data_IF_286026119063
#
_entry.id   IF_286026119063
#
_cell.length_a   1.000
_cell.length_b   1.000
_cell.length_c   1.000
_cell.angle_alpha   90.00
_cell.angle_beta   90.00
_cell.angle_gamma   90.00
#
_symmetry.space_group_name_H-M   'P 1'
#
loop_
_entity.id
_entity.type
_entity.pdbx_description
1 polymer ?
#
# COMPACT_ATOMS: atom_id res chain seq x y z
N UNK A 1 -38.67 -36.06 -35.34
CA UNK A 1 -38.36 -36.03 -33.92
C UNK A 1 -36.88 -35.68 -34.07
N UNK A 2 -36.05 -35.06 -35.06
CA UNK A 2 -34.59 -34.96 -34.49
C UNK A 2 -34.34 -33.48 -34.59
N UNK A 3 -35.48 -32.71 -35.44
CA UNK A 3 -35.15 -31.40 -35.98
C UNK A 3 -35.85 -30.84 -34.09
N UNK A 4 -36.60 -31.42 -33.89
CA UNK A 4 -37.09 -30.53 -32.17
C UNK A 4 -36.26 -30.89 -31.53
N UNK A 5 -35.37 -32.23 -31.45
CA UNK A 5 -34.00 -32.25 -29.95
C UNK A 5 -33.12 -31.37 -30.75
N UNK A 6 -32.86 -31.15 -32.33
CA UNK A 6 -32.01 -29.96 -32.45
C UNK A 6 -32.44 -28.56 -31.91
N UNK A 7 -33.07 -28.41 -31.96
CA UNK A 7 -33.98 -26.83 -31.27
C UNK A 7 -33.64 -26.75 -29.68
N UNK A 8 -34.21 -28.08 -29.10
CA UNK A 8 -34.28 -27.49 -27.62
C UNK A 8 -32.87 -28.07 -27.51
N UNK A 9 -31.61 -28.43 -27.70
CA UNK A 9 -30.21 -28.67 -27.62
C UNK A 9 -29.52 -27.29 -27.79
N UNK A 10 -30.33 -26.87 -28.90
CA UNK A 10 -29.50 -25.11 -29.58
C UNK A 10 -30.20 -24.24 -28.42
N UNK A 11 -31.40 -24.17 -28.22
CA UNK A 11 -32.12 -23.42 -27.02
C UNK A 11 -31.43 -23.56 -25.67
N UNK A 12 -31.09 -24.94 -25.32
CA UNK A 12 -29.93 -25.33 -24.08
C UNK A 12 -28.54 -24.69 -23.86
N UNK A 13 -27.88 -24.73 -25.47
CA UNK A 13 -26.64 -24.05 -25.12
C UNK A 13 -26.65 -22.96 -25.53
N UNK A 14 -27.53 -21.97 -25.54
CA UNK A 14 -27.62 -20.49 -25.77
C UNK A 14 -28.00 -19.54 -24.22
N UNK A 15 -29.09 -20.59 -23.67
CA UNK A 15 -29.26 -20.22 -22.07
C UNK A 15 -27.83 -20.23 -21.39
N UNK A 16 -26.83 -21.80 -21.38
CA UNK A 16 -25.83 -22.25 -20.84
C UNK A 16 -24.89 -21.07 -21.11
N UNK A 17 -24.46 -20.49 -22.42
CA UNK A 17 -23.64 -19.71 -22.73
C UNK A 17 -24.21 -18.42 -22.01
N UNK A 18 -25.20 -18.07 -22.25
CA UNK A 18 -25.63 -16.30 -20.97
C UNK A 18 -25.34 -16.18 -19.86
N UNK A 19 -25.42 -17.78 -19.21
CA UNK A 19 -25.62 -17.99 -17.63
C UNK A 19 -23.29 -17.65 -17.61
N UNK A 20 -23.30 -18.42 -18.32
CA UNK A 20 -21.50 -18.34 -18.35
C UNK A 20 -20.99 -16.95 -18.17
N UNK A 21 -21.20 -16.51 -19.43
CA UNK A 21 -20.96 -14.84 -19.99
C UNK A 21 -21.79 -14.23 -18.48
N UNK A 22 -22.46 -14.08 -18.24
CA UNK A 22 -22.75 -13.23 -17.10
C UNK A 22 -21.93 -14.21 -15.81
N UNK A 23 -22.32 -14.69 -15.54
CA UNK A 23 -21.31 -15.21 -14.03
C UNK A 23 -20.10 -14.59 -14.51
N UNK A 24 -18.95 -14.81 -15.60
CA UNK A 24 -17.90 -14.42 -16.18
C UNK A 24 -17.42 -12.79 -15.53
N UNK A 25 -18.45 -12.41 -15.84
CA UNK A 25 -18.83 -10.91 -16.24
C UNK A 25 -18.92 -10.33 -14.90
N UNK A 26 -19.70 -11.20 -14.00
CA UNK A 26 -19.62 -10.26 -12.64
C UNK A 26 -18.34 -10.82 -11.35
N UNK A 27 -17.87 -11.63 -11.93
CA UNK A 27 -16.79 -12.06 -11.40
C UNK A 27 -15.55 -11.29 -12.04
N UNK A 28 -15.81 -10.92 -12.95
CA UNK A 28 -14.65 -9.77 -13.58
C UNK A 28 -14.71 -8.69 -12.99
N UNK A 29 -16.32 -7.92 -12.88
CA UNK A 29 -16.29 -6.84 -12.48
C UNK A 29 -16.19 -7.19 -10.53
N UNK A 30 -16.18 -7.65 -9.82
CA UNK A 30 -16.05 -7.92 -8.66
C UNK A 30 -14.47 -8.13 -8.31
N UNK A 31 -13.53 -8.41 -9.60
CA UNK A 31 -12.06 -8.44 -9.00
C UNK A 31 -11.98 -6.87 -9.28
N UNK A 32 -12.16 -6.19 -10.26
CA UNK A 32 -11.85 -5.05 -10.48
C UNK A 32 -12.29 -3.79 -9.03
N UNK A 33 -13.23 -4.45 -8.56
CA UNK A 33 -13.80 -3.35 -7.57
C UNK A 33 -12.73 -3.60 -6.07
N UNK A 34 -11.95 -4.53 -6.48
CA UNK A 34 -10.82 -4.81 -5.46
C UNK A 34 -10.32 -3.50 -4.87
N UNK A 35 -10.28 -2.95 -4.23
CA UNK A 35 -9.11 -1.98 -3.80
C UNK A 35 -7.79 -2.46 -3.46
N UNK A 36 -6.84 -1.76 -4.79
CA UNK A 36 -5.36 -2.40 -4.11
C UNK A 36 -4.80 -1.15 -3.91
N UNK A 37 -4.03 -1.10 -3.17
CA UNK A 37 -3.04 -0.21 -2.51
C UNK A 37 -1.33 -0.28 -2.58
N UNK A 38 -0.68 0.05 -3.51
CA UNK A 38 0.78 0.36 -3.69
C UNK A 38 1.61 1.13 -3.00
N UNK A 39 2.78 0.72 -2.10
CA UNK A 39 3.26 1.54 -1.19
C UNK A 39 5.32 1.90 -1.99
N UNK A 40 5.31 2.70 -1.55
CA UNK A 40 6.46 3.32 -1.53
C UNK A 40 7.60 4.29 -1.31
N UNK A 41 8.82 3.92 -0.74
CA UNK A 41 9.30 4.45 0.25
C UNK A 41 10.32 5.59 -0.84
N UNK A 42 10.01 7.02 -0.10
CA UNK A 42 10.57 8.10 -0.86
C UNK A 42 11.04 9.13 -0.30
N UNK A 43 11.62 10.12 -0.42
CA UNK A 43 12.51 11.23 -0.06
C UNK A 43 11.10 12.76 0.03
N UNK A 44 11.57 13.11 1.25
CA UNK A 44 10.53 14.34 1.40
C UNK A 44 11.28 15.21 0.98
N UNK A 45 10.42 16.68 0.20
CA UNK A 45 11.53 17.19 -0.32
C UNK A 45 11.69 18.19 0.86
N UNK A 46 12.88 18.92 0.41
CA UNK A 46 13.68 19.76 1.51
C UNK A 46 12.93 21.07 1.66
N UNK A 47 12.22 21.60 0.77
CA UNK A 47 11.33 22.82 1.26
C UNK A 47 9.81 22.24 2.29
N UNK A 48 9.88 20.95 2.74
CA UNK A 48 9.14 21.13 3.53
C UNK A 48 9.77 20.84 5.46
N UNK A 49 11.17 20.45 5.26
CA UNK A 49 11.81 20.36 6.02
C UNK A 49 12.12 21.38 6.71
N UNK A 50 12.51 21.43 8.20
CA UNK A 50 12.69 21.90 9.27
C UNK A 50 14.47 22.32 9.36
N UNK A 51 15.00 23.20 9.63
CA UNK A 51 16.52 22.93 9.51
C UNK A 51 16.95 22.12 10.84
N UNK A 52 17.58 20.99 10.55
CA UNK A 52 18.24 19.83 11.22
C UNK A 52 18.11 20.49 12.63
N UNK A 53 19.07 21.58 13.20
CA UNK A 53 19.45 21.96 14.85
C UNK A 53 17.92 22.52 15.52
N UNK A 54 17.06 22.85 14.47
CA UNK A 54 15.65 22.83 15.16
C UNK A 54 14.31 22.04 15.22
N UNK A 55 15.17 20.76 14.68
CA UNK A 55 14.63 19.85 14.82
C UNK A 55 13.56 19.14 15.86
N UNK A 56 12.32 18.85 16.16
CA UNK A 56 12.05 17.78 17.64
C UNK A 56 11.48 16.54 16.73
N UNK A 57 10.98 16.02 18.01
CA UNK A 57 11.04 14.13 17.57
C UNK A 57 9.51 14.08 16.60
N UNK A 58 9.06 15.14 16.52
CA UNK A 58 7.67 15.36 16.24
C UNK A 58 7.70 15.86 14.33
N UNK A 59 9.02 16.60 14.34
CA UNK A 59 9.08 17.69 12.82
C UNK A 59 8.91 16.57 12.09
N UNK A 60 8.94 17.05 10.77
CA UNK A 60 9.16 15.96 9.37
C UNK A 60 10.37 15.28 9.21
N UNK A 61 10.46 13.83 8.75
CA UNK A 61 11.78 13.78 8.39
C UNK A 61 11.99 13.71 6.55
N UNK A 62 12.96 13.22 6.73
CA UNK A 62 13.85 13.08 5.00
C UNK A 62 12.87 12.01 4.48
N UNK A 63 12.42 10.92 5.47
CA UNK A 63 11.37 10.20 4.66
C UNK A 63 9.58 10.51 4.34
N UNK A 64 9.42 9.86 3.40
CA UNK A 64 7.98 9.56 3.30
C UNK A 64 7.59 8.47 2.57
N UNK A 65 6.36 7.99 3.13
CA UNK A 65 5.86 6.81 2.22
C UNK A 65 4.61 6.97 1.41
N UNK A 66 4.88 6.96 0.24
CA UNK A 66 3.94 7.77 -0.66
C UNK A 66 2.92 6.04 -1.48
N UNK A 67 1.68 6.49 -0.75
CA UNK A 67 1.14 4.99 -0.92
C UNK A 67 -0.35 5.71 -1.99
N UNK A 68 -0.08 4.93 -3.12
CA UNK A 68 -1.15 4.59 -4.11
C UNK A 68 -2.30 3.78 -3.91
N UNK A 69 -3.50 4.42 -4.26
CA UNK A 69 -4.65 3.43 -4.92
C UNK A 69 -4.63 3.43 -6.71
N UNK A 70 -4.26 2.02 -6.45
CA UNK A 70 -4.04 1.17 -8.34
C UNK A 70 -5.83 0.61 -8.30
N UNK A 71 -6.34 0.58 -7.57
CA UNK A 71 -7.62 0.30 -7.71
C UNK A 71 -8.76 1.23 -7.71
N UNK A 72 -10.07 0.76 -8.10
CA UNK A 72 -11.31 1.78 -8.83
C UNK A 72 -12.08 2.27 -7.30
N UNK A 73 -11.86 2.34 -6.40
CA UNK A 73 -12.73 1.98 -5.13
C UNK A 73 -11.74 2.85 -4.27
N UNK A 74 -12.45 4.05 -3.37
CA UNK A 74 -11.72 4.98 -2.64
C UNK A 74 -11.45 3.99 -1.42
N UNK A 75 -10.44 4.36 -0.42
CA UNK A 75 -9.30 3.46 0.51
C UNK A 75 -9.52 4.63 1.67
N UNK A 76 -9.82 3.99 2.24
CA UNK A 76 -9.57 5.46 4.16
C UNK A 76 -8.83 4.29 4.73
N UNK A 77 -7.58 4.92 4.77
CA UNK A 77 -6.78 4.07 5.59
C UNK A 77 -6.69 4.56 7.37
N UNK A 78 -6.62 3.85 8.67
CA UNK A 78 -6.34 4.12 9.56
C UNK A 78 -5.16 4.39 10.12
N UNK A 79 -4.57 3.20 10.07
CA UNK A 79 -3.29 3.50 9.87
C UNK A 79 -1.84 2.53 9.49
N UNK A 80 -1.34 2.68 9.30
CA UNK A 80 -0.29 1.09 8.67
C UNK A 80 0.46 1.05 9.53
N UNK A 81 1.40 -0.14 9.31
CA UNK A 81 2.68 -0.77 10.61
C UNK A 81 3.51 -1.14 9.84
N UNK A 82 4.56 -0.92 9.73
CA UNK A 82 6.18 -1.59 9.36
C UNK A 82 6.35 -2.49 10.31
N UNK A 83 6.77 -3.58 9.46
CA UNK A 83 7.44 -4.62 10.28
C UNK A 83 8.42 -5.39 9.51
N UNK A 84 9.33 -5.97 9.97
CA UNK A 84 10.61 -6.76 9.84
C UNK A 84 10.56 -8.87 11.12
N UNK A 85 9.94 -9.69 10.37
CA UNK A 85 10.24 -10.52 10.43
C UNK A 85 9.17 -10.81 11.99
N UNK A 86 8.36 -10.13 11.61
CA UNK A 86 7.07 -10.05 12.35
C UNK A 86 7.46 -9.20 13.81
N UNK A 87 8.35 -8.28 14.16
CA UNK A 87 8.96 -7.09 14.84
C UNK A 87 8.39 -5.91 14.40
N UNK A 88 7.22 -5.15 14.72
CA UNK A 88 6.83 -3.79 14.76
C UNK A 88 8.08 -3.34 14.65
N UNK A 89 8.20 -2.35 13.34
CA UNK A 89 9.04 -1.13 13.76
C UNK A 89 8.59 0.46 14.11
N UNK A 90 7.83 0.48 12.92
CA UNK A 90 7.05 1.69 13.55
C UNK A 90 5.63 1.35 12.98
N UNK A 91 5.23 2.42 13.94
CA UNK A 91 3.21 2.57 13.63
C UNK A 91 2.91 3.77 13.50
N UNK A 92 2.19 4.06 12.12
CA UNK A 92 1.97 5.48 12.06
C UNK A 92 -0.14 6.03 11.70
N UNK A 93 -0.17 6.75 11.71
CA UNK A 93 -1.60 7.16 11.76
C UNK A 93 -1.53 8.02 11.22
N UNK A 94 -2.10 8.01 9.54
CA UNK A 94 -2.74 9.17 8.80
C UNK A 94 -3.43 9.98 9.43
N UNK A 95 -3.39 11.64 9.24
CA UNK A 95 -4.49 12.35 9.09
C UNK A 95 -5.55 12.26 9.03
N UNK A 96 -6.81 12.64 9.29
CA UNK A 96 -8.21 13.12 8.81
C UNK A 96 -8.26 13.12 7.47
N UNK A 97 -7.52 14.32 7.31
CA UNK A 97 -7.62 15.08 5.65
C UNK A 97 -6.97 13.94 4.62
N UNK A 98 -5.40 13.12 5.11
CA UNK A 98 -4.67 12.49 4.54
C UNK A 98 -4.85 11.11 4.20
N UNK A 99 -6.19 10.37 4.84
CA UNK A 99 -6.43 9.16 5.58
C UNK A 99 -7.40 8.46 4.40
N UNK A 100 -7.45 9.36 3.23
CA UNK A 100 -8.67 9.34 2.07
C UNK A 100 -7.63 9.17 0.95
N UNK A 101 -7.60 7.56 0.26
CA UNK A 101 -6.98 7.94 -1.48
C UNK A 101 -8.30 7.30 -2.37
N UNK A 102 -8.45 7.91 -2.99
CA UNK A 102 -9.03 8.21 -4.47
C UNK A 102 -8.51 7.61 -4.95
N UNK A 103 -9.46 6.79 -5.89
CA UNK A 103 -8.96 5.81 -6.76
C UNK A 103 -7.74 6.63 -8.10
N UNK A 104 -6.84 5.53 -8.30
CA UNK A 104 -5.72 6.48 -9.16
C UNK A 104 -4.97 7.47 -8.35
N UNK A 105 -5.26 7.88 -6.92
CA UNK A 105 -4.36 8.66 -6.63
C UNK A 105 -3.22 8.29 -5.72
N UNK A 106 -2.64 9.31 -5.06
CA UNK A 106 -1.54 8.95 -3.83
C UNK A 106 -1.54 9.81 -2.78
N UNK A 107 -1.12 9.44 -1.75
CA UNK A 107 -0.96 10.67 -0.91
C UNK A 107 0.50 10.21 -0.41
N UNK A 108 0.72 11.08 -0.25
CA UNK A 108 2.38 11.25 0.69
C UNK A 108 1.87 11.42 2.01
N UNK A 109 2.74 10.11 2.81
CA UNK A 109 2.42 10.35 4.25
C UNK A 109 4.20 10.66 5.13
N UNK A 110 5.17 11.75 5.18
CA UNK A 110 6.16 12.21 6.02
C UNK A 110 6.13 11.77 7.04
N UNK A 111 7.23 10.58 7.20
CA UNK A 111 7.52 10.19 8.81
C UNK A 111 8.22 11.26 9.19
N UNK A 112 7.79 11.29 10.99
CA UNK A 112 8.34 11.94 11.87
C UNK A 112 9.66 11.85 12.31
N UNK A 113 10.57 12.18 12.93
CA UNK A 113 12.23 12.27 13.05
C UNK A 113 12.02 10.98 13.97
N UNK A 114 11.22 10.49 14.72
CA UNK A 114 10.89 9.41 15.56
C UNK A 114 11.12 7.91 14.76
N UNK A 115 10.16 7.91 13.58
CA UNK A 115 10.03 7.49 12.91
C UNK A 115 11.19 7.16 12.11
N UNK A 116 11.72 7.80 11.27
CA UNK A 116 13.04 7.98 10.77
C UNK A 116 14.09 7.12 11.80
N UNK A 117 14.72 7.85 12.91
CA UNK A 117 15.36 7.06 13.97
C UNK A 117 15.44 5.97 14.37
N UNK A 118 14.21 5.60 14.40
CA UNK A 118 13.68 4.28 14.74
C UNK A 118 13.88 3.14 13.30
N UNK A 119 13.47 3.44 12.04
CA UNK A 119 13.85 2.77 11.24
C UNK A 119 15.24 2.30 10.99
N UNK A 120 15.92 3.98 10.89
CA UNK A 120 17.19 3.61 11.09
C UNK A 120 18.47 3.12 11.85
N UNK A 121 17.69 3.01 12.83
CA UNK A 121 18.67 1.94 14.22
C UNK A 121 18.03 0.93 13.53
N UNK A 122 17.04 0.44 13.50
CA UNK A 122 16.52 -1.35 13.25
C UNK A 122 17.51 -1.79 11.56
N UNK A 123 17.42 -1.14 10.87
CA UNK A 123 17.93 -0.99 9.19
C UNK A 123 19.52 -1.27 9.65
N UNK A 124 20.14 -0.53 10.68
CA UNK A 124 21.43 -0.70 11.28
C UNK A 124 21.71 -1.85 11.83
N UNK A 125 21.38 -2.13 13.51
CA UNK A 125 21.18 -3.62 13.87
C UNK A 125 21.01 -4.56 12.83
N UNK A 126 19.40 -4.85 12.29
CA UNK A 126 19.42 -5.93 11.61
C UNK A 126 19.65 -6.32 10.24
N UNK A 127 20.53 -5.09 9.25
CA UNK A 127 20.76 -5.53 8.48
C UNK A 127 19.65 -5.52 7.04
N UNK A 128 18.60 -5.15 7.21
CA UNK A 128 17.49 -5.90 6.33
C UNK A 128 17.23 -4.73 5.26
N UNK A 129 17.22 -5.15 4.05
CA UNK A 129 17.16 -4.04 2.82
C UNK A 129 15.73 -3.89 2.56
N UNK A 130 14.88 -4.98 3.03
CA UNK A 130 13.27 -4.83 2.81
C UNK A 130 12.21 -5.48 4.36
N UNK A 131 11.41 -4.38 4.12
CA UNK A 131 10.37 -4.78 5.36
C UNK A 131 8.95 -4.53 4.73
N UNK A 132 8.16 -5.14 5.20
CA UNK A 132 6.50 -5.52 5.49
C UNK A 132 5.46 -4.32 5.51
N UNK A 133 5.21 -3.77 5.11
CA UNK A 133 4.30 -2.62 5.31
C UNK A 133 2.98 -3.38 5.29
N UNK A 134 1.93 -3.27 6.42
CA UNK A 134 0.68 -3.30 6.61
C UNK A 134 -0.25 -2.42 6.99
N UNK A 135 -0.73 -1.91 6.05
CA UNK A 135 -2.31 -0.72 6.29
C UNK A 135 -3.47 -1.80 6.25
N UNK A 136 -3.82 -0.62 7.45
CA UNK A 136 -5.30 -1.49 8.07
C UNK A 136 -5.96 -0.12 7.64
N UNK A 137 -7.07 -0.28 7.31
CA UNK A 137 -8.37 0.43 7.10
C UNK A 137 -9.48 0.53 8.12
N UNK A 138 -10.66 1.48 7.22
CA UNK A 138 -11.52 2.00 8.38
C UNK A 138 -12.60 0.57 8.71
N UNK A 139 -13.00 0.12 7.43
CA UNK A 139 -13.34 -1.09 7.21
C UNK A 139 -12.61 -2.35 8.08
N UNK A 140 -11.77 -2.51 8.54
CA UNK A 140 -11.02 -3.67 9.19
C UNK A 140 -10.54 -4.67 7.88
N UNK A 141 -10.02 -3.99 6.65
CA UNK A 141 -9.10 -4.70 5.78
C UNK A 141 -7.92 -4.46 5.75
N UNK A 142 -7.27 -5.11 5.52
CA UNK A 142 -5.68 -5.07 5.71
C UNK A 142 -4.72 -4.99 4.02
N UNK A 143 -3.98 -4.55 4.22
CA UNK A 143 -2.88 -4.28 3.11
C UNK A 143 -2.08 -4.66 3.39
N UNK A 144 -1.18 -5.72 2.35
CA UNK A 144 0.17 -5.78 2.87
C UNK A 144 0.93 -6.35 2.05
N UNK A 145 2.31 -5.57 1.81
CA UNK A 145 3.38 -5.30 0.70
C UNK A 145 4.46 -5.69 1.54
N UNK A 146 5.56 -5.78 0.58
CA UNK A 146 7.18 -5.46 1.16
C UNK A 146 7.85 -4.35 -0.11
N UNK A 147 8.33 -3.37 0.87
CA UNK A 147 8.88 -2.45 0.27
C UNK A 147 10.45 -2.30 0.68
N UNK A 148 11.15 -1.90 -0.43
CA UNK A 148 12.46 -1.74 -0.47
C UNK A 148 12.77 -0.72 0.41
N UNK A 149 13.99 -0.80 1.63
CA UNK A 149 14.39 0.38 2.18
C UNK A 149 15.85 0.01 1.90
N UNK A 150 16.16 -0.29 0.83
CA UNK A 150 17.80 -0.17 0.62
C UNK A 150 18.85 1.26 0.53
N UNK A 151 18.02 2.62 -0.15
CA UNK A 151 18.74 3.12 0.56
C UNK A 151 18.59 3.70 1.65
N UNK A 152 17.97 3.68 2.51
CA UNK A 152 18.44 3.96 4.27
C UNK A 152 19.25 3.53 4.79
N UNK A 153 19.51 2.16 4.48
CA UNK A 153 20.42 1.35 4.47
C UNK A 153 21.84 1.34 4.20
N UNK A 154 22.09 2.30 2.76
CA UNK A 154 22.65 3.02 2.38
C UNK A 154 23.34 4.42 2.79
N UNK A 155 22.42 5.03 3.17
CA UNK A 155 22.41 6.53 3.52
C UNK A 155 23.63 6.24 5.35
N UNK A 156 22.54 5.39 5.72
CA UNK A 156 23.21 5.16 7.30
C UNK A 156 24.51 4.62 7.66
N UNK A 157 24.93 3.56 6.58
CA UNK A 157 26.35 3.33 6.02
C UNK A 157 27.37 4.03 5.73
N UNK A 158 26.78 5.10 5.24
CA UNK A 158 28.14 5.98 4.67
C UNK A 158 28.09 7.32 5.67
N UNK A 159 27.43 7.33 6.35
CA UNK A 159 27.56 8.24 7.61
C UNK A 159 28.46 7.78 8.64
N UNK A 160 29.08 6.43 8.61
CA UNK A 160 30.24 5.75 9.31
C UNK A 160 31.41 6.38 8.80
N UNK A 161 31.46 6.27 7.69
CA UNK A 161 33.18 6.68 7.12
C UNK A 161 33.24 7.91 6.94
N UNK A 162 32.58 9.10 7.48
CA UNK A 162 33.13 10.65 8.27
C UNK A 162 33.07 10.68 9.39
#
# INVERSE_FOLDING_TARGET
MDALISVVIGGAFTVLGVIIGWGLNEMSAARRLRPHLCFKLNSTPDTELVEEGLRTKTSSSEYCIEIYNVGQSPVIIESFDMCWRKQLLIQCFPSSEDATILPYHNISYVLTQQDADAIEWHCKRLGFKQCRIVATTVNGEEFKENIDVSWIHMRTSLWEKT
#
